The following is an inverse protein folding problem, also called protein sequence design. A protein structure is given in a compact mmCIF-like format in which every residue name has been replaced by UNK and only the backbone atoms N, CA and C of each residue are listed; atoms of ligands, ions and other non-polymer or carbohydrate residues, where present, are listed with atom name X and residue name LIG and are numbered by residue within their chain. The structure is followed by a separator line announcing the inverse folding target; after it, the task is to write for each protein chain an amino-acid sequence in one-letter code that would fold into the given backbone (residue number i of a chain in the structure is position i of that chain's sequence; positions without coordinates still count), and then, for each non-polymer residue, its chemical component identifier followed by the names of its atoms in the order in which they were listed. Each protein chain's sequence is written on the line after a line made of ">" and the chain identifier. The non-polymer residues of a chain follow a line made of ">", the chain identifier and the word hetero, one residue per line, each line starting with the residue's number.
data_IF_784225373472
#
_entry.id   IF_784225373472
#
_cell.length_a   1.000
_cell.length_b   1.000
_cell.length_c   1.000
_cell.angle_alpha   90.00
_cell.angle_beta   90.00
_cell.angle_gamma   90.00
#
_symmetry.space_group_name_H-M   'P 1'
#
loop_
_entity.id
_entity.type
_entity.pdbx_description
1 polymer ?
#
# COMPACT_ATOMS: atom_id res chain seq x y z
N UNK A 1 46.40 -0.60 -27.05
CA UNK A 1 45.39 -1.52 -27.71
C UNK A 1 44.80 -1.48 -28.99
N UNK A 2 45.35 -1.24 -30.25
CA UNK A 2 45.12 -0.09 -31.17
C UNK A 2 44.16 -1.23 -31.89
N UNK A 3 42.95 -1.50 -31.94
CA UNK A 3 41.85 -1.80 -32.42
C UNK A 3 42.27 -1.32 -33.63
N UNK A 4 42.36 -1.83 -34.54
CA UNK A 4 42.46 -1.57 -36.33
C UNK A 4 40.91 -1.21 -36.95
N UNK A 5 40.37 -0.11 -36.97
CA UNK A 5 38.45 -0.38 -37.39
C UNK A 5 38.59 -0.76 -38.90
N UNK A 6 38.53 -1.40 -39.53
CA UNK A 6 37.67 -1.92 -40.69
C UNK A 6 37.17 -1.09 -41.61
N UNK A 7 37.62 -0.63 -42.56
CA UNK A 7 37.15 0.47 -43.25
C UNK A 7 35.68 0.43 -43.28
N UNK A 8 35.45 -1.17 -43.57
CA UNK A 8 33.79 -1.57 -43.95
C UNK A 8 32.97 -0.93 -43.00
N UNK A 9 33.79 -1.49 -41.33
CA UNK A 9 32.70 -1.20 -40.23
C UNK A 9 32.53 0.31 -40.24
N UNK A 10 33.34 0.77 -40.34
CA UNK A 10 32.70 2.67 -40.24
C UNK A 10 31.99 2.83 -41.47
N UNK A 11 31.71 2.18 -42.64
CA UNK A 11 31.09 2.54 -43.75
C UNK A 11 29.82 2.38 -43.08
N UNK A 12 29.80 0.70 -42.87
CA UNK A 12 28.34 0.48 -42.02
C UNK A 12 27.71 1.06 -41.01
N UNK A 13 28.46 1.56 -40.29
CA UNK A 13 28.07 2.36 -39.00
C UNK A 13 27.82 3.89 -39.27
N UNK A 14 28.36 4.34 -40.60
CA UNK A 14 27.75 5.62 -40.95
C UNK A 14 26.34 5.73 -41.68
N UNK A 15 26.29 4.55 -42.54
CA UNK A 15 25.00 4.24 -43.02
C UNK A 15 23.92 4.46 -42.20
N UNK A 16 24.12 3.24 -41.11
CA UNK A 16 23.31 3.13 -40.07
C UNK A 16 23.00 4.31 -39.76
N UNK A 17 23.38 5.32 -39.17
CA UNK A 17 23.45 6.55 -38.38
C UNK A 17 22.86 7.16 -39.77
N UNK A 18 23.13 7.12 -41.15
CA UNK A 18 21.99 8.04 -41.81
C UNK A 18 20.57 7.72 -42.01
N UNK A 19 20.63 6.09 -41.80
CA UNK A 19 19.27 5.75 -41.83
C UNK A 19 18.47 5.82 -40.56
N UNK A 20 19.59 5.98 -39.24
CA UNK A 20 18.11 6.56 -38.44
C UNK A 20 17.87 7.62 -38.44
N UNK A 21 18.56 8.56 -39.12
CA UNK A 21 18.22 10.11 -39.04
C UNK A 21 17.17 10.15 -40.05
N UNK A 22 17.54 9.17 -41.16
CA UNK A 22 16.48 9.54 -41.79
C UNK A 22 14.92 9.03 -42.21
N UNK A 23 14.99 7.95 -40.65
CA UNK A 23 13.64 7.76 -40.28
C UNK A 23 13.28 8.23 -39.12
N UNK A 24 14.27 9.21 -38.78
CA UNK A 24 13.81 11.00 -37.62
C UNK A 24 13.01 11.48 -38.42
N UNK A 25 13.63 11.90 -39.47
CA UNK A 25 13.27 12.30 -40.33
C UNK A 25 11.64 12.46 -41.17
N UNK A 26 11.62 11.08 -41.77
CA UNK A 26 10.37 10.66 -41.90
C UNK A 26 8.93 10.35 -40.82
N UNK A 27 9.39 9.94 -39.82
CA UNK A 27 8.57 9.45 -38.41
C UNK A 27 8.93 9.98 -37.39
N UNK A 28 9.44 11.00 -36.96
CA UNK A 28 9.26 12.05 -35.86
C UNK A 28 8.74 11.71 -35.01
N UNK A 29 7.62 11.16 -34.80
CA UNK A 29 6.44 10.86 -33.59
C UNK A 29 6.69 9.32 -32.98
N UNK A 30 7.02 8.75 -33.74
CA UNK A 30 8.09 7.31 -33.90
C UNK A 30 8.89 7.27 -32.51
N UNK A 31 9.88 8.01 -32.95
CA UNK A 31 10.90 8.64 -32.05
C UNK A 31 11.16 8.80 -30.49
N UNK A 32 9.98 10.03 -30.70
CA UNK A 32 9.76 11.27 -29.51
C UNK A 32 8.70 9.77 -28.87
N UNK A 33 8.22 9.26 -29.07
CA UNK A 33 7.46 7.77 -28.40
C UNK A 33 8.10 7.07 -27.93
N UNK A 34 9.32 6.81 -28.10
CA UNK A 34 10.55 5.63 -28.29
C UNK A 34 11.31 6.32 -26.90
N UNK A 35 11.79 7.70 -26.90
CA UNK A 35 12.78 8.08 -26.25
C UNK A 35 11.59 8.67 -25.05
N UNK A 36 9.96 8.98 -25.03
CA UNK A 36 9.55 9.18 -23.92
C UNK A 36 9.46 8.29 -23.18
N UNK A 37 8.93 7.12 -24.00
CA UNK A 37 8.88 5.41 -23.18
C UNK A 37 10.49 5.45 -22.27
N UNK A 38 11.49 5.23 -23.17
CA UNK A 38 12.65 5.20 -22.60
C UNK A 38 12.74 5.95 -21.37
N UNK A 39 13.06 7.30 -21.71
CA UNK A 39 13.19 8.13 -20.86
C UNK A 39 11.90 8.26 -19.50
N UNK A 40 10.80 8.19 -19.88
CA UNK A 40 9.85 7.85 -18.75
C UNK A 40 9.95 6.90 -18.01
N UNK A 41 10.34 5.24 -18.32
CA UNK A 41 10.80 4.59 -17.51
C UNK A 41 12.17 4.86 -16.95
N UNK A 42 13.38 5.58 -17.13
CA UNK A 42 14.09 5.59 -16.83
C UNK A 42 14.05 6.86 -15.82
N UNK A 43 13.47 7.64 -15.97
CA UNK A 43 12.73 8.93 -14.77
C UNK A 43 12.21 8.31 -13.61
N UNK A 44 11.36 7.35 -13.85
CA UNK A 44 10.33 7.11 -13.01
C UNK A 44 11.08 5.60 -11.92
N UNK A 45 11.88 5.37 -12.92
CA UNK A 45 12.90 4.51 -11.76
C UNK A 45 14.10 4.92 -11.25
N UNK A 46 14.75 6.38 -11.84
CA UNK A 46 15.45 6.71 -11.18
C UNK A 46 15.03 7.58 -9.65
N UNK A 47 13.50 8.19 -9.93
CA UNK A 47 12.84 8.85 -9.32
C UNK A 47 11.42 8.43 -8.99
N UNK A 48 11.60 7.16 -8.40
CA UNK A 48 10.21 6.84 -8.20
C UNK A 48 9.00 7.80 -7.52
N UNK A 49 7.84 8.09 -7.63
CA UNK A 49 7.33 9.10 -6.93
C UNK A 49 6.96 8.81 -6.14
N UNK A 50 6.99 9.40 -5.05
CA UNK A 50 5.92 9.29 -3.63
C UNK A 50 4.71 8.67 -3.81
N UNK A 51 3.83 8.72 -4.42
CA UNK A 51 2.76 7.97 -4.47
C UNK A 51 3.11 6.28 -4.52
N UNK A 52 4.30 5.65 -5.41
CA UNK A 52 4.79 4.75 -5.10
C UNK A 52 5.95 4.58 -4.26
N UNK A 53 5.93 5.28 -3.42
CA UNK A 53 6.44 4.84 -1.97
C UNK A 53 5.84 4.42 -0.89
N UNK A 54 5.06 3.46 -1.02
CA UNK A 54 4.71 2.19 -0.48
C UNK A 54 4.16 2.90 1.08
N UNK A 55 2.71 3.28 1.23
CA UNK A 55 2.55 4.23 2.34
C UNK A 55 2.99 2.26 3.35
N UNK A 56 4.37 2.22 4.33
CA UNK A 56 4.38 1.13 4.86
C UNK A 56 4.48 2.10 6.48
N UNK A 57 3.77 3.24 6.38
CA UNK A 57 3.21 3.69 7.71
C UNK A 57 2.36 3.56 8.37
N UNK A 58 1.19 2.54 8.14
CA UNK A 58 -0.23 2.92 8.19
C UNK A 58 0.42 0.96 9.49
N UNK A 59 1.13 1.33 10.14
CA UNK A 59 0.71 0.63 11.99
C UNK A 59 -0.57 0.44 11.60
N UNK A 60 -1.17 -0.64 12.39
CA UNK A 60 -2.36 -0.73 12.73
C UNK A 60 -2.60 0.04 13.81
N UNK A 61 -3.76 1.31 14.05
CA UNK A 61 -3.26 1.65 15.25
C UNK A 61 -3.97 0.92 16.15
N UNK A 62 -2.66 0.32 17.15
CA UNK A 62 -3.56 -1.07 18.26
C UNK A 62 -4.36 0.16 18.99
N UNK A 63 -4.81 0.84 19.27
CA UNK A 63 -5.43 1.70 19.97
C UNK A 63 -6.09 2.74 19.11
N UNK A 64 -7.16 2.30 18.75
CA UNK A 64 -8.59 2.91 18.90
C UNK A 64 -8.96 2.92 20.39
N UNK A 65 -7.94 4.41 21.12
CA UNK A 65 -8.43 4.31 22.64
C UNK A 65 -9.60 4.28 22.75
N UNK A 66 -10.46 3.28 23.17
CA UNK A 66 -11.63 3.26 23.84
C UNK A 66 -10.99 4.09 25.10
N UNK A 67 -11.59 5.38 25.13
CA UNK A 67 -11.04 6.40 26.36
C UNK A 67 -12.07 5.85 27.60
N UNK A 68 -11.16 5.15 28.27
CA UNK A 68 -11.21 4.73 29.67
C UNK A 68 -12.05 5.24 30.36
N UNK A 69 -13.19 5.26 30.26
CA UNK A 69 -14.32 6.04 31.21
C UNK A 69 -13.69 6.10 32.37
N UNK A 70 -13.01 6.90 32.98
CA UNK A 70 -12.94 7.23 34.78
C UNK A 70 -13.65 6.49 35.18
N UNK A 71 -13.86 5.28 35.59
CA UNK A 71 -14.71 4.64 37.26
C UNK A 71 -14.37 5.59 37.99
N UNK A 72 -15.97 6.22 38.89
CA UNK A 72 -16.17 6.79 39.94
C UNK A 72 -15.94 6.42 41.35
N UNK A 73 -14.97 6.64 41.93
CA UNK A 73 -14.90 6.15 42.92
C UNK A 73 -15.96 6.09 43.68
N UNK A 74 -16.68 5.05 43.82
CA UNK A 74 -18.41 5.00 44.52
C UNK A 74 -17.76 3.94 46.14
N UNK A 75 -18.29 4.59 47.12
CA UNK A 75 -17.91 3.25 48.15
C UNK A 75 -19.42 2.36 48.02
N UNK A 76 -18.76 0.95 48.36
CA UNK A 76 -19.34 -0.01 48.72
C UNK A 76 -21.15 0.01 49.06
N UNK A 77 -21.97 0.37 48.33
CA UNK A 77 -23.23 -0.19 48.76
C UNK A 77 -24.41 -1.71 48.87
N UNK A 78 -24.93 -1.91 50.09
CA UNK A 78 -25.88 -2.66 50.11
C UNK A 78 -26.92 -2.58 48.98
N UNK A 79 -26.64 -3.60 47.68
CA UNK A 79 -27.83 -3.84 47.30
C UNK A 79 -29.09 -4.28 47.78
N UNK A 80 -29.94 -4.11 48.49
CA UNK A 80 -31.29 -3.85 48.52
C UNK A 80 -31.76 -5.75 47.66
N UNK A 81 -31.57 -6.87 48.39
CA UNK A 81 -31.64 -8.03 47.46
C UNK A 81 -32.93 -8.24 46.96
N UNK A 82 -33.75 -8.57 46.09
CA UNK A 82 -35.29 -8.89 45.84
C UNK A 82 -36.24 -9.47 46.19
N UNK A 83 -35.05 -10.62 46.79
CA UNK A 83 -35.99 -11.38 47.43
C UNK A 83 -37.28 -11.58 47.81
N UNK A 84 -38.49 -12.58 47.11
CA UNK A 84 -39.57 -12.08 47.23
C UNK A 84 -39.94 -12.77 49.03
N UNK A 85 -40.64 -11.94 49.54
CA UNK A 85 -40.64 -11.90 50.87
C UNK A 85 -41.53 -13.39 51.07
N UNK A 86 -41.11 -14.38 51.90
CA UNK A 86 -41.76 -16.25 51.66
C UNK A 86 -42.82 -16.00 52.29
N UNK A 87 -43.51 -14.97 52.18
CA UNK A 87 -45.20 -14.64 52.71
C UNK A 87 -46.46 -15.09 51.92
N UNK A 88 -45.79 -16.56 50.70
CA UNK A 88 -46.27 -17.42 49.66
C UNK A 88 -46.50 -18.93 50.52
N UNK A 89 -47.88 -19.49 50.06
CA UNK A 89 -47.97 -20.84 51.30
C UNK A 89 -46.55 -21.51 50.65
N UNK A 90 -46.26 -22.20 50.99
CA UNK A 90 -44.67 -23.19 50.94
C UNK A 90 -45.08 -24.04 49.83
N UNK A 91 -44.03 -23.70 48.77
CA UNK A 91 -43.97 -24.80 47.43
C UNK A 91 -43.44 -25.97 47.51
N UNK A 92 -44.63 -26.91 47.48
CA UNK A 92 -44.42 -28.24 47.48
C UNK A 92 -43.18 -28.27 46.81
N UNK A 93 -41.99 -30.00 47.36
CA UNK A 93 -41.40 -30.08 46.62
C UNK A 93 -41.50 -30.93 45.39
N UNK A 94 -40.77 -30.60 44.26
CA UNK A 94 -40.76 -31.60 43.20
C UNK A 94 -40.33 -32.88 43.36
N UNK A 95 -41.06 -33.78 43.24
CA UNK A 95 -40.78 -35.22 43.04
C UNK A 95 -39.91 -35.68 41.87
N UNK A 96 -38.90 -36.12 41.51
CA UNK A 96 -38.53 -36.79 40.29
C UNK A 96 -38.76 -37.77 39.87
N UNK A 97 -40.08 -38.47 38.87
CA UNK A 97 -40.29 -39.38 38.20
C UNK A 97 -39.27 -39.92 37.36
#
# INVERSE_FOLDING_TARGET
>A
MNRRFHPFFIVILVLMAIGIIFRMMTTPFELIVAIVIFGGVFLLWKYPPSRFRKANGRKPSSSAKRTKERRKNVPFRVIQGNKRDDDGPPEKPHTYH
#
